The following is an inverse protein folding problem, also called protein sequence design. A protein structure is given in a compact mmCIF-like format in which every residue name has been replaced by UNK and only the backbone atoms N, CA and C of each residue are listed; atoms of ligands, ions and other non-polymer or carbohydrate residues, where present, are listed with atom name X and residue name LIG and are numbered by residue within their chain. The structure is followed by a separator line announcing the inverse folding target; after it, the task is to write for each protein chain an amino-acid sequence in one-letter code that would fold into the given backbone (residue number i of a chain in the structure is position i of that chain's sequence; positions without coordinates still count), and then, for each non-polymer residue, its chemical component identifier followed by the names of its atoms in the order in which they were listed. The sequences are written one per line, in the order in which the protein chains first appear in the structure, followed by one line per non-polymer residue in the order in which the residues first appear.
data_IF_689927945354
#
_entry.id   IF_689927945354
#
_cell.length_a   1.000
_cell.length_b   1.000
_cell.length_c   1.000
_cell.angle_alpha   90.00
_cell.angle_beta   90.00
_cell.angle_gamma   90.00
#
_symmetry.space_group_name_H-M   'P 1'
#
loop_
_entity.id
_entity.type
_entity.pdbx_description
1 polymer ?
#
# COMPACT_ATOMS: atom_id res chain seq x y z
N UNK A 1 -37.62 -20.57 14.72
CA UNK A 1 -37.22 -20.43 13.24
C UNK A 1 -36.01 -18.97 13.21
N UNK A 2 -36.80 -18.01 13.75
CA UNK A 2 -36.44 -16.61 13.72
C UNK A 2 -35.07 -16.22 14.46
N UNK A 3 -34.99 -17.02 15.02
CA UNK A 3 -33.94 -16.89 16.39
C UNK A 3 -32.26 -17.71 15.35
N UNK A 4 -32.72 -18.60 14.71
CA UNK A 4 -31.62 -18.99 13.74
C UNK A 4 -30.67 -17.87 13.14
N UNK A 5 -31.60 -17.48 12.54
CA UNK A 5 -31.16 -16.24 11.22
C UNK A 5 -30.89 -15.22 11.70
N UNK A 6 -31.17 -14.84 13.30
CA UNK A 6 -30.54 -13.34 14.00
C UNK A 6 -29.30 -14.23 14.54
N UNK A 7 -29.04 -15.32 14.68
CA UNK A 7 -27.68 -15.68 14.77
C UNK A 7 -26.87 -15.72 13.64
N UNK A 8 -27.24 -15.80 12.68
CA UNK A 8 -25.95 -15.78 11.19
C UNK A 8 -26.03 -14.62 11.11
N UNK A 9 -26.90 -13.70 11.22
CA UNK A 9 -27.01 -12.32 10.42
C UNK A 9 -25.73 -11.56 11.72
N UNK A 10 -26.03 -11.77 13.02
CA UNK A 10 -24.76 -11.36 14.08
C UNK A 10 -23.42 -12.07 13.81
N UNK A 11 -23.70 -13.17 13.27
CA UNK A 11 -22.18 -13.53 12.86
C UNK A 11 -21.44 -12.73 11.94
N UNK A 12 -22.37 -12.84 11.04
CA UNK A 12 -21.86 -12.19 9.67
C UNK A 12 -21.55 -10.69 9.57
N UNK A 13 -22.13 -9.98 10.31
CA UNK A 13 -21.96 -8.65 10.56
C UNK A 13 -20.76 -8.77 12.04
N UNK A 14 -20.72 -9.45 12.51
CA UNK A 14 -19.59 -9.48 13.17
C UNK A 14 -18.22 -9.27 12.98
N UNK A 15 -18.09 -10.47 12.30
CA UNK A 15 -16.91 -11.20 11.05
C UNK A 15 -16.74 -9.63 10.12
N UNK A 16 -17.54 -9.22 9.29
CA UNK A 16 -17.63 -7.68 8.54
C UNK A 16 -17.20 -6.59 9.18
N UNK A 17 -17.49 -6.77 10.68
CA UNK A 17 -17.09 -5.31 11.71
C UNK A 17 -15.22 -5.76 11.90
N UNK A 18 -15.08 -7.07 12.12
CA UNK A 18 -13.69 -7.07 12.44
C UNK A 18 -12.51 -6.70 11.15
N UNK A 19 -13.51 -7.24 10.03
CA UNK A 19 -12.66 -7.00 8.84
C UNK A 19 -12.27 -5.42 8.58
N UNK A 20 -13.30 -4.68 8.72
CA UNK A 20 -13.28 -3.21 8.64
C UNK A 20 -12.61 -2.83 9.43
N UNK A 21 -12.75 -3.30 10.91
CA UNK A 21 -11.78 -2.78 11.51
C UNK A 21 -10.07 -2.90 11.90
N UNK A 22 -9.91 -3.72 10.79
CA UNK A 22 -8.49 -4.41 10.77
C UNK A 22 -8.13 -3.45 9.53
N UNK A 23 -9.01 -3.17 8.83
CA UNK A 23 -8.65 -2.35 7.01
C UNK A 23 -8.41 -1.02 7.78
N UNK A 24 -9.07 -0.61 8.66
CA UNK A 24 -9.33 0.77 9.32
C UNK A 24 -7.69 1.34 10.13
N UNK A 25 -7.19 0.32 10.56
CA UNK A 25 -6.41 0.03 11.32
C UNK A 25 -4.83 0.53 10.23
N UNK A 26 -5.18 -0.77 9.03
CA UNK A 26 -3.53 -0.45 8.36
C UNK A 26 -3.56 0.47 7.51
N UNK A 27 -5.26 1.04 6.92
CA UNK A 27 -5.22 2.47 6.44
C UNK A 27 -4.76 3.58 7.71
N UNK A 28 -4.94 4.00 8.59
CA UNK A 28 -4.53 4.75 9.65
C UNK A 28 -2.96 4.49 10.15
N UNK A 29 -2.45 3.27 10.00
CA UNK A 29 -1.34 3.26 9.44
C UNK A 29 -0.52 4.09 8.69
N UNK A 30 -0.97 3.32 7.40
CA UNK A 30 -0.76 3.82 5.83
C UNK A 30 -0.41 5.25 5.99
N UNK A 31 -1.14 6.21 6.64
CA UNK A 31 -1.54 7.69 6.36
C UNK A 31 -0.30 7.80 7.32
N UNK A 32 -0.24 7.44 8.56
CA UNK A 32 0.22 7.85 9.28
C UNK A 32 2.06 7.70 8.72
N UNK A 33 2.45 6.53 8.31
CA UNK A 33 3.29 6.52 7.61
C UNK A 33 4.18 7.61 6.44
N UNK A 34 3.11 7.48 5.95
CA UNK A 34 2.94 8.48 4.34
C UNK A 34 3.32 10.40 5.12
N UNK A 35 2.24 10.37 6.34
CA UNK A 35 1.87 11.86 6.68
C UNK A 35 4.00 11.96 7.50
N UNK A 36 4.65 11.06 8.16
CA UNK A 36 5.61 10.83 8.63
C UNK A 36 6.82 10.75 7.67
N UNK A 37 6.79 10.17 6.96
CA UNK A 37 7.76 10.47 5.41
C UNK A 37 7.67 11.69 4.51
N UNK A 38 6.78 12.71 4.88
CA UNK A 38 6.27 13.85 4.30
C UNK A 38 7.22 14.51 5.27
N UNK A 39 6.80 14.47 6.88
CA UNK A 39 7.45 15.35 7.46
C UNK A 39 8.59 15.19 8.06
N UNK A 40 9.19 14.16 7.97
CA UNK A 40 10.70 13.93 7.82
C UNK A 40 11.67 14.53 6.90
N UNK A 41 10.51 14.47 6.07
CA UNK A 41 11.32 15.35 4.11
C UNK A 41 11.05 16.80 4.26
N UNK A 42 9.92 16.90 4.96
CA UNK A 42 9.86 18.29 4.97
C UNK A 42 10.26 19.11 6.50
N UNK A 43 12.01 19.69 5.53
CA UNK A 43 12.30 20.69 6.33
C UNK A 43 11.16 21.72 6.23
N UNK A 44 10.21 22.07 7.14
CA UNK A 44 10.09 23.63 8.15
C UNK A 44 9.65 24.63 6.91
N UNK A 45 9.76 24.56 5.84
CA UNK A 45 9.27 25.54 4.93
C UNK A 45 8.47 25.24 3.55
N UNK A 46 7.53 26.37 3.58
CA UNK A 46 6.60 26.36 2.80
C UNK A 46 7.00 25.99 1.01
N UNK A 47 7.89 26.40 0.90
CA UNK A 47 8.17 26.06 -0.69
C UNK A 47 8.91 24.63 -0.37
N UNK A 48 8.92 23.79 0.39
CA UNK A 48 9.35 22.48 0.34
C UNK A 48 7.84 21.31 0.34
N UNK A 49 7.09 22.03 0.05
CA UNK A 49 5.45 21.33 -0.79
C UNK A 49 5.83 21.03 -1.79
N UNK A 50 5.46 21.87 -2.71
CA UNK A 50 5.76 22.18 -4.00
C UNK A 50 7.28 21.11 -4.58
N UNK A 51 8.43 21.06 -3.48
CA UNK A 51 9.53 19.98 -3.86
C UNK A 51 8.87 18.69 -3.67
N UNK A 52 8.28 18.43 -2.45
CA UNK A 52 7.96 16.85 -2.51
C UNK A 52 6.71 16.56 -3.55
N UNK A 53 6.34 17.79 -4.40
CA UNK A 53 5.16 17.25 -5.23
C UNK A 53 6.10 17.13 -6.39
N UNK A 54 7.16 17.17 -6.79
CA UNK A 54 8.54 17.24 -7.85
C UNK A 54 9.21 15.55 -7.16
N UNK A 55 9.17 15.29 -6.49
CA UNK A 55 9.68 14.01 -6.33
C UNK A 55 8.18 13.02 -6.41
N UNK A 56 7.98 12.85 -7.82
CA UNK A 56 7.10 11.82 -8.18
C UNK A 56 7.33 10.12 -7.31
N UNK A 57 8.24 10.07 -6.90
CA UNK A 57 8.68 8.93 -5.57
C UNK A 57 7.50 8.32 -5.00
N UNK A 58 7.20 9.72 -4.56
CA UNK A 58 6.35 9.91 -2.76
C UNK A 58 5.18 9.47 -3.06
N UNK A 59 4.58 10.17 -4.63
CA UNK A 59 2.68 9.74 -4.90
C UNK A 59 2.94 8.59 -5.50
N UNK A 60 4.21 8.20 -6.17
CA UNK A 60 4.13 6.49 -6.72
C UNK A 60 4.25 5.68 -5.41
N UNK A 61 4.92 5.66 -4.31
CA UNK A 61 4.54 5.26 -3.30
C UNK A 61 3.36 5.29 -2.82
N UNK A 62 2.61 6.29 -2.45
CA UNK A 62 1.41 6.32 -2.06
C UNK A 62 0.07 5.31 -2.93
N UNK A 63 0.58 5.64 -3.84
CA UNK A 63 -0.64 5.01 -4.88
C UNK A 63 -0.40 3.35 -4.95
N UNK A 64 1.05 2.92 -4.69
CA UNK A 64 1.52 1.37 -4.51
C UNK A 64 0.80 1.18 -3.43
N UNK A 65 0.97 2.02 -1.89
CA UNK A 65 0.25 1.60 -0.90
C UNK A 65 -0.95 0.80 -0.69
N UNK A 66 -1.65 1.93 -1.30
CA UNK A 66 -3.81 2.28 -1.93
C UNK A 66 -3.97 1.30 -2.30
N UNK A 67 -2.88 0.73 -3.73
CA UNK A 67 -3.62 -0.57 -4.41
C UNK A 67 -3.35 -2.03 -3.06
N UNK A 68 -2.18 -2.02 -2.45
CA UNK A 68 -1.92 -2.99 -1.76
C UNK A 68 -3.08 -3.02 -0.55
N UNK A 69 -3.54 -2.29 -0.34
CA UNK A 69 -4.70 -1.62 1.14
C UNK A 69 -5.95 -2.57 0.04
N UNK A 70 -6.13 -1.80 -0.88
CA UNK A 70 -7.56 -2.41 -1.79
C UNK A 70 -7.65 -3.58 -1.80
N UNK A 71 -6.48 -4.16 -2.50
CA UNK A 71 -6.57 -5.39 -2.82
C UNK A 71 -6.56 -6.33 -2.06
N UNK A 72 -5.85 -6.28 -0.83
CA UNK A 72 -6.04 -6.76 0.77
C UNK A 72 -7.66 -6.88 1.05
N UNK A 73 -8.22 -5.67 0.86
CA UNK A 73 -9.60 -5.77 1.42
C UNK A 73 -10.42 -6.45 0.75
N UNK A 74 -10.21 -6.56 -0.69
CA UNK A 74 -11.09 -7.02 -1.65
C UNK A 74 -10.92 -8.62 -1.41
N UNK A 75 -9.63 -9.34 -1.01
CA UNK A 75 -9.43 -10.59 -0.38
C UNK A 75 -9.89 -10.94 0.31
N UNK A 76 -10.30 -9.86 1.85
CA UNK A 76 -10.34 -10.42 3.11
C UNK A 76 -12.07 -10.36 3.13
N UNK A 77 -13.00 -9.55 1.91
CA UNK A 77 -14.30 -9.60 1.83
C UNK A 77 -14.83 -11.04 0.88
N UNK A 78 -13.75 -11.69 0.40
CA UNK A 78 -13.80 -12.72 -0.33
C UNK A 78 -14.35 -12.26 -1.58
N UNK A 79 -14.39 -11.39 -2.19
CA UNK A 79 -14.78 -10.41 -3.39
C UNK A 79 -13.97 -11.19 -4.34
N UNK A 80 -12.25 -11.96 -4.11
CA UNK A 80 -11.64 -12.05 -5.11
C UNK A 80 -10.88 -13.24 -4.40
N UNK A 81 -10.72 -14.08 -4.98
CA UNK A 81 -9.47 -14.87 -4.95
C UNK A 81 -8.17 -15.08 -4.49
N UNK A 82 -8.03 -15.94 -3.08
CA UNK A 82 -6.48 -15.87 -2.45
C UNK A 82 -5.26 -16.03 -3.69
N UNK A 83 -5.55 -16.80 -4.95
CA UNK A 83 -4.32 -16.71 -5.65
C UNK A 83 -4.51 -15.24 -6.36
N UNK A 84 -5.56 -13.91 -6.73
CA UNK A 84 -5.66 -13.06 -7.28
C UNK A 84 -4.97 -12.01 -6.26
N UNK A 85 -5.07 -12.14 -5.17
CA UNK A 85 -4.25 -10.96 -3.96
C UNK A 85 -3.42 -11.72 -4.02
N UNK A 86 -2.36 -12.63 -3.75
CA UNK A 86 -0.82 -13.69 -4.27
C UNK A 86 -0.40 -12.58 -5.34
N UNK A 87 -1.33 -13.00 -6.94
CA UNK A 87 -0.23 -12.30 -7.74
C UNK A 87 -0.24 -11.01 -8.28
N UNK A 88 -1.05 -10.18 -7.49
CA UNK A 88 -1.20 -8.43 -7.73
C UNK A 88 -0.27 -8.61 -6.73
N UNK A 89 0.13 -8.17 -5.31
CA UNK A 89 1.17 -8.52 -4.45
C UNK A 89 2.35 -8.80 -5.01
N UNK A 90 2.76 -9.88 -5.45
CA UNK A 90 3.50 -9.96 -6.00
C UNK A 90 4.53 -9.49 -7.46
N UNK A 91 3.32 -8.92 -8.20
CA UNK A 91 3.90 -8.10 -9.42
C UNK A 91 3.99 -6.65 -8.73
N UNK A 92 3.09 -6.61 -7.76
CA UNK A 92 3.65 -4.82 -6.75
C UNK A 92 4.77 -4.62 -6.06
N UNK A 93 5.40 -5.97 -5.73
CA UNK A 93 7.00 -6.36 -5.19
C UNK A 93 7.98 -6.41 -6.53
N UNK A 94 7.49 -6.64 -7.44
CA UNK A 94 8.41 -6.98 -8.61
C UNK A 94 8.85 -5.83 -9.23
N UNK A 95 7.50 -4.38 -9.51
CA UNK A 95 7.45 -3.55 -9.27
C UNK A 95 8.61 -2.49 -8.75
N UNK A 96 7.94 -2.31 -7.31
CA UNK A 96 9.38 -1.60 -6.36
C UNK A 96 10.33 -2.45 -6.09
N UNK A 97 10.75 -3.63 -6.26
CA UNK A 97 12.41 -4.30 -5.99
C UNK A 97 12.90 -3.75 -7.06
N UNK A 98 12.18 -4.04 -8.62
CA UNK A 98 13.32 -4.05 -9.92
C UNK A 98 13.35 -2.36 -10.12
N UNK A 99 12.49 -1.42 -9.83
CA UNK A 99 12.90 0.41 -10.06
C UNK A 99 14.40 0.51 -9.29
N UNK A 100 14.72 -0.48 -8.10
CA UNK A 100 15.45 0.18 -7.61
C UNK A 100 17.02 -0.56 -7.87
N UNK A 101 16.96 -1.16 -8.77
CA UNK A 101 18.27 -2.08 -9.75
C UNK A 101 18.60 -1.16 -10.71
N UNK A 102 18.00 -0.45 -11.70
CA UNK A 102 18.24 0.16 -12.55
C UNK A 102 19.42 1.41 -12.34
N UNK A 103 19.50 2.03 -11.22
CA UNK A 103 20.20 2.92 -10.93
C UNK A 103 21.87 2.45 -10.67
N UNK A 104 21.83 1.12 -10.54
CA UNK A 104 23.20 0.76 -10.22
C UNK A 104 24.39 0.33 -11.16
N UNK A 105 24.02 0.35 -12.37
CA UNK A 105 24.38 0.21 -13.55
C UNK A 105 25.57 1.58 -15.00
N UNK A 106 26.31 2.01 -14.79
CA UNK A 106 27.01 2.40 -15.39
C UNK A 106 28.22 3.27 -15.21
N UNK A 107 29.27 3.18 -14.23
CA UNK A 107 30.67 3.96 -14.01
C UNK A 107 31.96 3.07 -14.21
N UNK A 108 32.12 1.68 -14.61
CA UNK A 108 33.70 1.23 -15.00
C UNK A 108 33.43 0.29 -16.07
N UNK A 109 34.29 1.36 -16.80
CA UNK A 109 35.13 0.44 -18.06
C UNK A 109 36.13 2.27 -18.29
N UNK A 110 36.91 1.97 -17.71
CA UNK A 110 38.10 2.83 -18.90
C UNK A 110 38.68 1.99 -19.92
N UNK A 111 38.03 3.04 -21.05
CA UNK A 111 38.72 2.01 -22.38
C UNK A 111 40.41 1.89 -22.20
N UNK A 112 41.10 1.26 -22.31
CA UNK A 112 42.50 1.27 -22.46
C UNK A 112 43.15 1.89 -23.16
N UNK A 113 43.89 2.58 -23.43
CA UNK A 113 45.06 2.79 -24.58
C UNK A 113 46.64 2.45 -24.42
#
# INVERSE_FOLDING_TARGET
MEDAERLQMMWFVLEAAKYALIAFGILGIGLTLVAIFIFRGASYSGEAIGVIVQRTEVAKLATIVLIILSVTMLGLLKLIEGQAVVAVLSGIAGYVLGDRKSGAKDTRDPPGD
#
